data_IF_201438370552
#
_entry.id   IF_201438370552
#
_cell.length_a   1.000
_cell.length_b   1.000
_cell.length_c   1.000
_cell.angle_alpha   90.00
_cell.angle_beta   90.00
_cell.angle_gamma   90.00
#
_symmetry.space_group_name_H-M   'P 1'
#
loop_
_entity.id
_entity.type
_entity.pdbx_description
1 polymer ?
#
# COMPACT_ATOMS: atom_id res chain seq x y z
N UNK A 1 -64.54 25.91 -45.49
CA UNK A 1 -63.60 25.21 -44.63
C UNK A 1 -62.77 24.53 -44.29
N UNK A 2 -62.37 23.44 -45.83
CA UNK A 2 -61.83 22.56 -45.93
C UNK A 2 -60.27 22.98 -45.62
N UNK A 3 -60.02 23.86 -46.14
CA UNK A 3 -58.14 24.00 -46.58
C UNK A 3 -57.29 24.41 -45.12
N UNK A 4 -57.62 24.84 -44.18
CA UNK A 4 -57.04 24.42 -42.77
C UNK A 4 -56.82 23.37 -42.25
N UNK A 5 -57.47 22.37 -42.10
CA UNK A 5 -57.30 20.88 -41.52
C UNK A 5 -56.10 20.44 -42.11
N UNK A 6 -56.11 20.66 -43.48
CA UNK A 6 -55.01 19.63 -44.40
C UNK A 6 -53.39 20.44 -43.81
N UNK A 7 -53.49 21.58 -43.69
CA UNK A 7 -51.68 22.66 -43.50
C UNK A 7 -51.41 22.24 -41.92
N UNK A 8 -52.31 22.15 -41.23
CA UNK A 8 -52.15 21.46 -39.51
C UNK A 8 -51.48 19.84 -39.57
N UNK A 9 -51.91 19.40 -40.32
CA UNK A 9 -51.52 17.90 -40.51
C UNK A 9 -50.16 17.75 -41.23
N UNK A 10 -49.82 18.51 -42.36
CA UNK A 10 -48.56 18.31 -42.88
C UNK A 10 -47.67 19.21 -42.09
N UNK A 11 -47.95 20.41 -40.95
CA UNK A 11 -46.79 20.68 -39.87
C UNK A 11 -46.26 20.02 -39.08
N UNK A 12 -47.94 19.05 -38.40
CA UNK A 12 -47.57 18.59 -36.91
C UNK A 12 -46.49 16.98 -37.64
N UNK A 13 -46.62 16.69 -38.93
CA UNK A 13 -46.24 15.30 -39.39
C UNK A 13 -44.57 15.77 -39.78
N UNK A 14 -44.12 17.01 -40.60
CA UNK A 14 -42.75 17.93 -40.59
C UNK A 14 -42.40 18.24 -39.06
N UNK A 15 -42.71 18.41 -38.29
CA UNK A 15 -41.91 18.32 -36.81
C UNK A 15 -42.14 17.22 -36.41
N UNK A 16 -42.84 16.12 -36.44
CA UNK A 16 -41.92 14.65 -35.91
C UNK A 16 -41.33 14.16 -37.03
N UNK A 17 -40.55 14.35 -37.77
CA UNK A 17 -39.70 13.75 -38.60
C UNK A 17 -38.35 14.70 -37.89
N UNK A 18 -38.66 15.68 -38.06
CA UNK A 18 -37.33 16.94 -37.28
C UNK A 18 -36.74 16.03 -36.22
N UNK A 19 -37.94 15.91 -35.19
CA UNK A 19 -37.58 15.48 -33.73
C UNK A 19 -37.10 14.44 -34.35
N UNK A 20 -37.28 13.31 -34.67
CA UNK A 20 -36.82 12.11 -34.68
C UNK A 20 -34.90 12.19 -35.40
N UNK A 21 -34.89 12.79 -35.90
CA UNK A 21 -32.92 13.55 -36.22
C UNK A 21 -32.08 13.77 -35.03
N UNK A 22 -32.39 14.17 -34.01
CA UNK A 22 -31.71 14.84 -33.06
C UNK A 22 -31.69 14.44 -31.99
N UNK A 23 -31.98 12.37 -32.19
CA UNK A 23 -31.58 12.11 -31.16
C UNK A 23 -30.10 11.38 -31.42
N UNK A 24 -29.09 11.91 -31.65
CA UNK A 24 -27.80 11.46 -31.93
C UNK A 24 -27.42 11.26 -30.24
N UNK A 25 -28.08 10.99 -29.40
CA UNK A 25 -27.51 10.96 -28.29
C UNK A 25 -26.02 10.09 -28.27
N UNK A 26 -24.80 10.67 -28.42
CA UNK A 26 -24.37 9.81 -27.37
C UNK A 26 -24.53 8.64 -26.52
N UNK A 27 -24.54 8.11 -27.50
CA UNK A 27 -24.33 6.31 -27.12
C UNK A 27 -22.86 5.59 -26.63
N UNK A 28 -22.20 6.46 -25.83
CA UNK A 28 -21.28 5.56 -25.35
C UNK A 28 -21.49 4.19 -25.60
N UNK A 29 -21.16 3.42 -26.60
CA UNK A 29 -21.14 1.87 -27.02
C UNK A 29 -19.99 1.46 -25.96
N UNK A 30 -20.94 0.82 -24.96
CA UNK A 30 -19.91 -0.23 -24.43
C UNK A 30 -19.61 -1.54 -25.65
N UNK A 31 -18.11 -1.09 -26.01
CA UNK A 31 -17.86 -1.95 -27.35
C UNK A 31 -17.22 -2.90 -26.12
N UNK A 32 -18.68 -4.20 -25.81
CA UNK A 32 -18.48 -5.74 -25.87
C UNK A 32 -17.28 -5.64 -26.92
N UNK A 33 -15.99 -6.24 -25.96
CA UNK A 33 -14.86 -6.78 -26.58
C UNK A 33 -14.94 -7.95 -25.81
N UNK A 34 -15.66 -8.77 -26.85
CA UNK A 34 -15.60 -10.16 -26.92
C UNK A 34 -14.45 -10.80 -26.93
N UNK A 35 -14.00 -11.22 -25.65
CA UNK A 35 -12.70 -11.75 -25.29
C UNK A 35 -12.24 -12.58 -26.70
N UNK A 36 -10.82 -12.09 -27.50
CA UNK A 36 -10.65 -12.52 -28.67
C UNK A 36 -9.48 -13.87 -28.09
N UNK A 37 -10.43 -15.01 -27.70
CA UNK A 37 -9.57 -16.41 -26.98
C UNK A 37 -9.68 -17.45 -28.11
N UNK A 38 -9.62 -17.33 -29.26
CA UNK A 38 -10.00 -17.89 -30.43
C UNK A 38 -8.68 -19.22 -30.32
N UNK A 39 -7.87 -19.47 -29.79
CA UNK A 39 -6.92 -20.10 -29.88
C UNK A 39 -6.19 -20.30 -28.61
N UNK A 40 -5.62 -21.07 -28.23
CA UNK A 40 -4.34 -21.75 -27.19
C UNK A 40 -3.47 -20.30 -27.17
N UNK A 41 -2.93 -19.94 -28.41
CA UNK A 41 -1.97 -19.30 -28.44
C UNK A 41 -2.65 -17.85 -27.64
N UNK A 42 -4.07 -17.60 -28.28
CA UNK A 42 -4.58 -16.01 -27.27
C UNK A 42 -4.85 -16.21 -25.89
N UNK A 43 -5.56 -17.32 -25.47
CA UNK A 43 -5.61 -17.96 -24.00
C UNK A 43 -4.28 -17.96 -23.26
N UNK A 44 -3.49 -18.19 -23.70
CA UNK A 44 -1.39 -18.17 -23.11
C UNK A 44 -1.34 -16.38 -23.00
N UNK A 45 -1.84 -15.80 -24.13
CA UNK A 45 -1.22 -14.21 -24.15
C UNK A 45 -2.20 -13.77 -23.04
N UNK A 46 -3.31 -14.00 -22.94
CA UNK A 46 -4.16 -13.57 -21.70
C UNK A 46 -3.85 -13.82 -20.38
N UNK A 47 -3.17 -15.06 -20.28
CA UNK A 47 -2.31 -15.47 -19.05
C UNK A 47 -1.52 -14.39 -18.68
N UNK A 48 -0.73 -14.28 -19.76
CA UNK A 48 1.05 -13.48 -19.45
C UNK A 48 0.30 -12.57 -19.31
N UNK A 49 -1.06 -11.66 -19.76
CA UNK A 49 -1.27 -10.52 -19.58
C UNK A 49 -1.42 -10.23 -18.00
N UNK A 50 -2.37 -11.54 -17.37
CA UNK A 50 -2.66 -11.17 -16.41
C UNK A 50 -1.77 -11.60 -15.21
N UNK A 51 -0.25 -12.43 -15.03
CA UNK A 51 0.39 -12.43 -14.76
C UNK A 51 1.33 -10.79 -14.39
N UNK A 52 1.36 -10.48 -15.95
CA UNK A 52 2.11 -9.05 -15.82
C UNK A 52 1.25 -8.07 -14.99
N UNK A 53 -0.14 -8.04 -15.06
CA UNK A 53 -1.28 -7.12 -14.05
C UNK A 53 -1.21 -7.46 -12.93
N UNK A 54 -0.82 -8.51 -12.78
CA UNK A 54 -0.53 -8.86 -11.13
C UNK A 54 0.56 -8.83 -10.01
N UNK A 55 1.50 -8.41 -10.89
CA UNK A 55 2.83 -7.95 -10.36
C UNK A 55 3.15 -6.47 -10.35
N UNK A 56 2.08 -6.01 -11.14
CA UNK A 56 2.19 -4.30 -11.12
C UNK A 56 1.17 -4.09 -10.21
N UNK A 57 0.55 -4.02 -9.92
CA UNK A 57 -0.65 -4.04 -8.81
C UNK A 57 0.25 -4.67 -7.20
N UNK A 58 0.95 -5.44 -6.95
CA UNK A 58 1.85 -5.85 -6.33
C UNK A 58 3.20 -4.53 -6.49
N UNK A 59 4.16 -4.09 -7.49
CA UNK A 59 4.72 -3.11 -7.26
C UNK A 59 4.24 -1.97 -7.06
N UNK A 60 3.00 -1.27 -7.38
CA UNK A 60 2.44 0.01 -7.22
C UNK A 60 0.87 0.17 -8.18
N UNK A 61 -0.46 0.30 -6.93
CA UNK A 61 -1.31 0.31 -7.82
C UNK A 61 -1.46 1.66 -8.62
N UNK A 62 -0.86 2.66 -8.31
CA UNK A 62 -0.94 3.98 -9.20
C UNK A 62 0.02 3.89 -10.41
N UNK A 63 0.32 2.71 -11.31
CA UNK A 63 0.64 2.62 -12.71
C UNK A 63 -0.20 2.55 -13.43
N UNK A 64 -0.19 3.75 -14.49
CA UNK A 64 -1.22 4.02 -15.35
C UNK A 64 -0.93 2.72 -16.07
N UNK A 65 -1.91 1.54 -16.39
CA UNK A 65 -2.23 0.51 -17.16
C UNK A 65 -1.91 1.04 -18.62
N UNK A 66 -2.55 2.16 -19.35
CA UNK A 66 -2.53 2.64 -20.41
C UNK A 66 -1.38 2.70 -20.89
N UNK A 67 -0.39 2.94 -20.21
CA UNK A 67 0.98 3.35 -20.48
C UNK A 67 2.08 1.90 -20.26
N UNK A 68 1.62 1.46 -19.33
CA UNK A 68 2.11 -0.15 -20.08
C UNK A 68 1.79 -1.07 -21.18
N UNK A 69 0.59 -0.53 -21.33
CA UNK A 69 -0.03 -1.31 -22.27
C UNK A 69 0.74 -0.76 -23.79
N UNK A 70 0.96 0.65 -23.75
CA UNK A 70 1.66 1.58 -24.80
C UNK A 70 2.84 0.73 -24.74
N UNK A 71 3.94 0.56 -23.87
CA UNK A 71 5.11 -0.11 -23.47
C UNK A 71 5.08 -1.15 -24.24
N UNK A 72 4.40 -2.29 -23.56
CA UNK A 72 4.78 -3.15 -24.76
C UNK A 72 3.91 -3.17 -26.08
N UNK A 73 3.25 -2.52 -26.48
CA UNK A 73 3.16 -1.83 -27.79
C UNK A 73 4.35 -1.69 -28.69
N UNK A 74 5.04 -0.89 -27.73
CA UNK A 74 6.42 -0.24 -28.43
C UNK A 74 7.44 -1.40 -28.80
N UNK A 75 7.52 -1.99 -27.68
CA UNK A 75 8.50 -2.92 -27.43
C UNK A 75 8.19 -3.91 -28.32
N UNK A 76 6.71 -4.58 -29.21
CA UNK A 76 6.60 -5.51 -29.78
C UNK A 76 6.97 -5.19 -31.48
N UNK A 77 6.84 -3.69 -31.70
CA UNK A 77 6.79 -2.97 -32.93
C UNK A 77 8.78 -2.44 -32.85
N UNK A 78 9.70 -2.96 -32.06
CA UNK A 78 10.99 -2.41 -32.11
C UNK A 78 11.00 -0.76 -31.74
N UNK A 79 10.08 -0.21 -32.07
CA UNK A 79 9.73 1.38 -32.35
C UNK A 79 9.63 1.77 -30.22
N UNK A 80 10.47 1.54 -29.46
CA UNK A 80 10.01 2.21 -28.43
C UNK A 80 10.28 4.22 -28.47
N UNK A 81 9.57 4.54 -27.34
CA UNK A 81 9.20 5.90 -26.86
C UNK A 81 10.74 6.67 -26.32
N UNK A 82 10.65 5.68 -25.31
CA UNK A 82 12.23 5.87 -23.91
C UNK A 82 13.59 5.09 -24.94
N UNK A 83 14.49 5.64 -25.15
CA UNK A 83 15.66 4.63 -25.16
C UNK A 83 16.11 4.23 -23.71
N UNK A 84 17.04 2.89 -24.05
CA UNK A 84 17.24 2.18 -22.46
C UNK A 84 17.75 2.83 -21.35
N UNK A 85 18.96 3.98 -21.62
CA UNK A 85 19.65 4.90 -21.20
C UNK A 85 17.66 5.68 -19.94
N UNK A 86 17.12 6.45 -20.77
CA UNK A 86 16.09 7.21 -20.01
C UNK A 86 15.03 6.21 -19.59
N UNK A 87 15.22 5.52 -20.12
CA UNK A 87 14.01 4.65 -19.32
C UNK A 87 14.75 3.83 -18.19
N UNK A 88 16.02 3.32 -18.13
CA UNK A 88 16.36 3.36 -16.46
C UNK A 88 16.50 4.23 -15.90
N UNK A 89 16.84 5.53 -15.87
CA UNK A 89 16.92 6.80 -15.42
C UNK A 89 15.38 6.91 -14.41
N UNK A 90 14.11 7.11 -15.71
CA UNK A 90 12.63 6.98 -15.30
C UNK A 90 12.34 5.52 -13.91
N UNK A 91 12.70 4.76 -14.78
CA UNK A 91 12.59 3.39 -13.40
C UNK A 91 13.39 3.88 -11.70
N UNK A 92 14.73 3.96 -11.66
CA UNK A 92 15.62 3.99 -10.76
C UNK A 92 15.05 5.56 -9.66
N UNK A 93 14.56 6.32 -10.69
CA UNK A 93 14.18 7.82 -10.13
C UNK A 93 12.78 7.29 -9.48
N UNK A 94 11.73 6.66 -9.97
CA UNK A 94 10.69 6.16 -10.04
C UNK A 94 10.49 5.51 -8.30
N UNK A 95 11.31 4.58 -7.95
CA UNK A 95 11.42 3.41 -7.86
C UNK A 95 12.45 4.16 -6.04
N UNK A 96 13.33 4.93 -6.65
CA UNK A 96 14.12 5.21 -5.26
C UNK A 96 13.78 6.42 -4.97
N UNK A 97 12.99 7.62 -5.42
CA UNK A 97 12.91 8.92 -4.49
C UNK A 97 11.19 8.91 -4.76
N UNK A 98 10.32 8.54 -5.86
CA UNK A 98 9.14 9.16 -6.26
C UNK A 98 8.25 8.24 -5.10
N UNK A 99 8.55 6.75 -5.37
CA UNK A 99 7.89 6.10 -3.89
C UNK A 99 8.02 6.25 -2.46
N UNK A 100 9.64 6.50 -2.18
CA UNK A 100 9.81 6.54 -1.44
C UNK A 100 9.16 7.60 -0.42
N UNK A 101 9.48 9.22 -1.37
CA UNK A 101 8.57 10.17 -1.05
C UNK A 101 6.95 10.12 -0.55
N UNK A 102 6.65 9.70 -1.48
CA UNK A 102 4.96 9.28 -1.30
C UNK A 102 5.05 8.67 0.12
N UNK A 103 5.29 7.25 0.61
CA UNK A 103 5.22 6.71 1.61
C UNK A 103 5.71 7.64 2.43
N UNK A 104 6.24 7.70 2.79
CA UNK A 104 7.22 9.27 4.56
C UNK A 104 6.56 9.89 4.36
N UNK A 105 5.26 10.86 3.31
CA UNK A 105 4.80 12.00 3.44
C UNK A 105 3.15 11.13 3.75
N UNK A 106 2.94 10.04 3.37
CA UNK A 106 1.81 8.93 4.18
C UNK A 106 1.77 8.64 5.25
N UNK A 107 3.02 8.09 5.77
CA UNK A 107 3.31 7.80 7.23
C UNK A 107 3.31 8.92 8.01
N UNK A 108 4.53 9.76 7.69
CA UNK A 108 4.13 11.00 8.31
C UNK A 108 3.22 12.22 8.70
N UNK A 109 1.67 12.18 7.96
CA UNK A 109 0.67 12.84 7.84
C UNK A 109 -0.26 11.70 8.86
N UNK A 110 -0.06 10.29 8.65
CA UNK A 110 -0.83 9.32 9.90
C UNK A 110 -0.38 9.46 11.26
N UNK A 111 0.90 9.63 11.00
CA UNK A 111 1.50 9.98 12.65
C UNK A 111 1.00 11.17 13.29
N UNK A 112 1.09 11.99 12.72
CA UNK A 112 0.75 13.78 13.02
C UNK A 112 -0.81 13.86 13.32
N UNK A 113 -1.94 12.84 12.48
CA UNK A 113 -2.65 13.13 12.58
C UNK A 113 -3.27 12.29 14.00
N UNK A 114 -2.78 11.08 14.35
CA UNK A 114 -2.86 10.42 15.36
C UNK A 114 -2.75 10.60 16.74
N UNK A 115 -1.14 11.66 17.07
CA UNK A 115 -1.02 12.25 17.94
C UNK A 115 -2.06 13.45 18.18
N UNK A 116 -2.64 13.92 17.09
CA UNK A 116 -3.54 14.97 17.08
C UNK A 116 -4.76 14.34 17.90
N UNK A 117 -4.99 13.01 17.44
CA UNK A 117 -6.68 12.15 17.78
C UNK A 117 -5.99 11.72 19.17
N UNK A 118 -4.39 11.34 19.84
CA UNK A 118 -4.22 10.78 21.07
C UNK A 118 -3.19 11.70 21.51
N UNK A 119 -3.07 12.72 21.94
CA UNK A 119 -2.01 13.16 23.17
C UNK A 119 -1.13 12.56 23.55
N UNK A 120 -1.68 11.37 24.32
CA UNK A 120 -0.81 10.51 24.58
C UNK A 120 0.38 9.80 23.81
N UNK A 121 0.05 9.88 22.82
CA UNK A 121 1.36 9.24 21.93
C UNK A 121 2.05 10.50 21.35
N UNK A 122 3.46 10.16 21.29
CA UNK A 122 4.65 11.05 21.79
C UNK A 122 5.62 10.74 20.68
N UNK A 123 6.18 11.10 19.88
CA UNK A 123 7.32 10.96 18.93
C UNK A 123 8.88 11.11 19.11
N UNK A 124 9.35 9.83 19.02
CA UNK A 124 10.78 10.38 18.91
C UNK A 124 11.29 11.32 17.85
N UNK A 125 13.10 11.73 17.79
CA UNK A 125 13.87 12.08 16.40
C UNK A 125 14.20 11.14 15.55
N UNK A 126 13.45 10.10 15.52
CA UNK A 126 13.76 9.13 14.56
C UNK A 126 12.33 8.83 14.00
N UNK A 127 11.51 9.46 14.56
CA UNK A 127 9.97 9.06 14.07
C UNK A 127 9.10 7.97 14.50
N UNK A 128 9.66 7.54 15.21
CA UNK A 128 8.77 6.07 16.02
C UNK A 128 7.79 7.16 17.26
N UNK A 129 6.54 6.75 16.47
CA UNK A 129 5.33 6.99 17.32
C UNK A 129 5.31 6.13 18.48
N UNK A 130 4.86 6.71 20.07
CA UNK A 130 4.45 5.68 21.21
C UNK A 130 3.37 6.11 22.02
N UNK A 131 2.90 5.30 23.08
CA UNK A 131 2.53 5.47 23.97
C UNK A 131 2.81 4.08 24.77
N UNK A 132 3.35 5.17 25.86
CA UNK A 132 3.46 3.57 27.19
C UNK A 132 2.40 3.92 28.20
N UNK A 133 1.63 2.88 27.89
CA UNK A 133 0.62 2.64 28.89
C UNK A 133 1.45 1.83 30.69
N UNK A 134 2.08 1.04 30.53
CA UNK A 134 3.05 1.08 32.14
C UNK A 134 4.67 0.89 31.88
N UNK A 135 5.54 1.44 32.22
CA UNK A 135 6.75 1.37 32.23
C UNK A 135 7.32 0.72 32.98
N UNK A 136 7.30 -0.17 33.90
CA UNK A 136 7.84 -1.19 34.21
C UNK A 136 8.80 -0.99 34.88
N UNK A 137 9.91 -2.04 35.62
CA UNK A 137 11.18 -1.88 36.30
C UNK A 137 12.47 -0.89 35.54
N UNK A 138 12.15 0.02 35.55
CA UNK A 138 13.25 0.55 34.72
C UNK A 138 14.70 0.38 35.24
N UNK A 139 15.10 -0.35 36.29
CA UNK A 139 16.44 -0.37 37.05
C UNK A 139 16.59 -1.92 36.12
N UNK A 140 15.39 -2.90 35.62
CA UNK A 140 15.40 -3.77 34.87
C UNK A 140 15.21 -3.67 33.16
N UNK A 141 16.11 -2.86 32.67
CA UNK A 141 15.67 -2.25 30.93
C UNK A 141 17.18 -2.63 30.11
N UNK A 142 16.79 -2.82 28.92
CA UNK A 142 17.61 -3.18 27.89
C UNK A 142 18.56 -2.44 27.75
N UNK A 143 20.14 -2.02 28.18
CA UNK A 143 21.17 -1.60 28.23
C UNK A 143 21.91 -1.83 27.12
N UNK A 144 22.13 -2.58 26.05
CA UNK A 144 22.45 -2.71 24.95
C UNK A 144 22.25 -4.27 24.37
N UNK A 145 22.26 -3.99 22.70
CA UNK A 145 21.74 -5.31 21.97
C UNK A 145 22.67 -6.65 22.26
N UNK A 146 23.09 -7.59 23.02
CA UNK A 146 23.62 -8.10 23.83
C UNK A 146 22.61 -9.08 24.23
N UNK A 147 21.84 -7.82 25.12
CA UNK A 147 20.74 -8.50 26.07
C UNK A 147 19.73 -9.36 25.57
N UNK A 148 19.17 -10.24 26.17
CA UNK A 148 18.00 -11.14 25.89
C UNK A 148 16.90 -10.74 26.87
N UNK A 149 15.86 -10.71 25.60
CA UNK A 149 14.21 -10.19 26.43
C UNK A 149 13.34 -11.27 26.20
N UNK A 150 12.31 -11.62 27.40
CA UNK A 150 11.02 -12.27 26.81
C UNK A 150 10.11 -11.56 26.90
N UNK A 151 9.48 -11.42 25.98
CA UNK A 151 8.14 -10.38 25.28
C UNK A 151 7.38 -11.24 24.99
N UNK A 152 6.27 -10.56 24.80
CA UNK A 152 4.50 -10.64 24.30
C UNK A 152 4.26 -9.71 23.48
N UNK A 153 4.22 -9.81 22.65
CA UNK A 153 3.90 -9.01 21.27
C UNK A 153 2.49 -9.41 20.11
N UNK A 154 2.15 -8.06 19.51
CA UNK A 154 0.87 -8.29 18.71
C UNK A 154 1.74 -6.91 17.69
N UNK A 155 1.46 -7.37 16.27
CA UNK A 155 2.66 -7.02 15.24
C UNK A 155 1.47 -6.70 14.51
N UNK A 156 0.93 -5.58 13.46
CA UNK A 156 -0.43 -5.39 12.81
C UNK A 156 0.06 -4.44 11.54
N UNK A 157 -0.36 -5.05 10.49
CA UNK A 157 -0.23 -3.60 9.44
C UNK A 157 -1.12 -2.66 9.64
N UNK A 158 -1.15 -1.15 8.57
CA UNK A 158 -2.14 -0.36 8.41
C UNK A 158 -3.49 -0.81 8.48
N UNK A 159 -3.55 -1.97 7.94
CA UNK A 159 -5.13 -2.43 7.83
C UNK A 159 -5.85 -2.90 8.75
N UNK A 160 -4.93 -3.39 9.76
CA UNK A 160 -5.32 -4.04 11.06
C UNK A 160 -4.96 -5.39 10.72
N UNK A 161 -4.02 -5.84 9.59
CA UNK A 161 -4.15 -7.47 9.38
C UNK A 161 -2.88 -7.62 10.42
N UNK A 162 -2.89 -8.82 11.08
CA UNK A 162 -2.28 -9.65 11.67
C UNK A 162 -0.95 -10.27 11.21
N UNK A 163 0.66 -9.29 11.46
CA UNK A 163 1.65 -9.79 10.35
C UNK A 163 1.59 -10.82 11.51
N UNK A 164 2.40 -10.50 12.53
CA UNK A 164 2.99 -11.86 13.72
C UNK A 164 2.57 -11.42 14.87
N UNK A 165 2.61 -12.94 15.92
CA UNK A 165 2.15 -12.31 17.40
C UNK A 165 2.39 -13.85 18.02
N UNK A 166 2.94 -13.34 19.52
CA UNK A 166 3.06 -14.55 20.22
C UNK A 166 1.83 -15.30 21.05
N UNK A 167 0.52 -14.73 20.87
CA UNK A 167 -0.66 -15.11 21.22
C UNK A 167 -1.16 -16.50 20.70
N UNK A 168 -0.86 -16.99 19.46
CA UNK A 168 -0.86 -18.77 19.02
C UNK A 168 -0.12 -19.20 19.76
N UNK A 169 0.70 -19.23 19.84
CA UNK A 169 1.77 -20.70 20.19
C UNK A 169 2.07 -20.57 21.55
N UNK A 170 2.75 -19.24 21.81
CA UNK A 170 3.81 -19.80 23.44
C UNK A 170 3.41 -18.44 24.43
N UNK A 171 2.90 -17.53 23.74
CA UNK A 171 1.89 -16.34 25.09
C UNK A 171 3.34 -15.43 24.85
N UNK A 172 4.83 -15.87 24.91
CA UNK A 172 6.14 -15.16 24.60
C UNK A 172 6.68 -15.78 24.02
N UNK A 173 7.63 -14.90 23.59
CA UNK A 173 8.75 -15.14 22.68
C UNK A 173 10.00 -14.87 23.63
N UNK A 174 11.48 -15.49 23.00
CA UNK A 174 12.86 -14.73 23.94
C UNK A 174 13.79 -15.07 23.07
N UNK A 175 13.97 -13.65 23.01
CA UNK A 175 14.44 -12.85 21.48
C UNK A 175 15.94 -11.91 21.68
N UNK A 176 16.86 -12.08 21.34
CA UNK A 176 18.11 -11.44 20.86
C UNK A 176 17.58 -10.22 20.95
N UNK A 177 18.15 -8.97 21.73
CA UNK A 177 17.59 -7.64 21.40
C UNK A 177 18.54 -7.40 19.39
N UNK A 178 19.57 -7.38 19.26
CA UNK A 178 20.02 -7.54 18.37
C UNK A 178 20.00 -7.59 16.88
N UNK A 179 18.97 -8.56 17.07
CA UNK A 179 18.00 -9.54 16.10
C UNK A 179 16.95 -8.67 15.74
N UNK A 180 16.36 -7.77 16.53
CA UNK A 180 15.08 -7.33 16.42
C UNK A 180 15.19 -5.64 15.40
N UNK A 181 14.01 -5.85 14.93
CA UNK A 181 14.04 -4.65 14.23
C UNK A 181 14.75 -2.85 14.84
N UNK A 182 15.27 -1.77 14.17
CA UNK A 182 15.66 -0.67 14.89
C UNK A 182 14.36 0.00 15.52
N UNK A 183 13.30 -0.12 15.56
CA UNK A 183 11.88 0.51 15.68
C UNK A 183 11.42 -0.56 17.53
N UNK A 184 11.69 -1.48 16.97
CA UNK A 184 11.35 -2.53 18.41
C UNK A 184 12.63 -2.48 19.09
N UNK A 185 13.82 -2.00 18.91
CA UNK A 185 15.22 -2.31 19.85
C UNK A 185 14.37 -0.84 20.31
N UNK A 186 14.41 0.44 19.82
CA UNK A 186 13.79 1.75 20.27
C UNK A 186 12.80 2.15 21.06
N UNK A 187 11.55 1.05 21.17
CA UNK A 187 10.30 1.12 21.71
C UNK A 187 10.74 0.56 22.84
N UNK A 188 11.17 -0.85 22.86
CA UNK A 188 11.93 -1.58 23.95
C UNK A 188 12.45 -1.25 24.79
N UNK A 189 13.29 -0.05 24.58
CA UNK A 189 14.38 1.02 25.36
C UNK A 189 13.91 1.61 26.72
N UNK A 190 12.42 2.06 26.16
CA UNK A 190 12.02 3.21 26.46
C UNK A 190 10.83 2.59 27.80
N UNK A 191 11.19 1.32 28.04
CA UNK A 191 10.06 0.67 29.10
C UNK A 191 11.19 -0.52 29.89
N UNK A 192 10.99 -0.77 30.82
CA UNK A 192 11.20 -1.78 31.59
C UNK A 192 11.27 -3.16 32.03
N UNK A 193 11.22 -4.10 32.77
CA UNK A 193 10.36 -5.37 33.06
C UNK A 193 8.86 -4.95 33.40
N UNK A 194 8.61 -6.15 32.98
CA UNK A 194 6.75 -5.69 33.34
C UNK A 194 5.84 -4.53 32.47
N UNK A 195 7.00 -4.20 31.65
CA UNK A 195 6.40 -2.48 31.24
C UNK A 195 5.50 -2.81 29.83
N UNK A 196 4.69 -2.05 29.61
CA UNK A 196 4.06 -2.46 28.45
C UNK A 196 3.59 -0.81 27.24
N UNK A 197 3.80 -1.16 25.69
CA UNK A 197 4.12 0.04 25.06
C UNK A 197 3.14 -0.29 23.56
N UNK A 198 2.49 0.43 23.41
CA UNK A 198 2.13 0.68 21.88
C UNK A 198 3.12 1.61 21.01
N UNK A 199 3.44 0.92 19.52
CA UNK A 199 4.77 1.95 19.01
C UNK A 199 3.74 1.73 17.57
N UNK A 200 4.14 2.93 16.81
CA UNK A 200 3.87 2.73 15.26
C UNK A 200 5.01 3.01 14.98
N UNK A 201 5.96 2.48 13.80
CA UNK A 201 7.21 2.26 13.42
C UNK A 201 6.82 2.44 11.50
N UNK A 202 7.33 3.70 11.19
CA UNK A 202 7.63 4.22 10.23
C UNK A 202 8.05 3.15 9.67
N UNK A 203 8.67 2.99 8.06
CA UNK A 203 8.69 1.80 7.16
C UNK A 203 9.94 1.50 7.32
N UNK A 204 11.19 2.56 7.66
CA UNK A 204 12.52 3.08 7.99
C UNK A 204 12.68 2.50 9.45
N UNK A 205 11.82 2.32 10.20
CA UNK A 205 12.42 1.96 11.45
C UNK A 205 12.16 0.40 11.22
N UNK A 206 10.85 -0.38 10.51
CA UNK A 206 10.34 -1.51 10.51
C UNK A 206 11.35 -2.43 9.37
N UNK A 207 10.88 -2.60 8.22
CA UNK A 207 11.40 -3.43 7.12
C UNK A 207 11.82 -2.87 5.95
N UNK A 208 12.11 -1.68 5.76
CA UNK A 208 12.46 -0.48 4.68
C UNK A 208 11.76 -0.79 3.49
N UNK A 209 12.68 -0.98 2.81
CA UNK A 209 12.19 -0.53 0.99
C UNK A 209 12.48 -2.49 0.88
N UNK A 210 12.94 -3.06 1.26
CA UNK A 210 13.07 -4.63 1.57
C UNK A 210 12.04 -5.25 1.77
N UNK A 211 11.31 -4.89 2.47
CA UNK A 211 10.00 -5.57 2.94
C UNK A 211 10.53 -7.30 4.30
N UNK A 212 9.95 -7.68 4.30
CA UNK A 212 10.14 -8.97 5.23
C UNK A 212 8.93 -10.60 4.35
N UNK A 213 9.53 -11.08 3.32
CA UNK A 213 8.46 -12.06 2.55
C UNK A 213 7.81 -13.56 3.58
N UNK A 214 9.17 -13.25 4.63
CA UNK A 214 8.62 -14.67 5.51
C UNK A 214 7.59 -14.11 6.95
N UNK A 215 7.58 -12.88 6.66
CA UNK A 215 6.02 -12.07 7.59
C UNK A 215 5.22 -11.77 6.86
N UNK A 216 5.29 -11.88 5.39
CA UNK A 216 4.33 -11.48 4.05
C UNK A 216 4.35 -9.43 4.64
N UNK A 217 5.33 -9.08 5.03
CA UNK A 217 5.55 -7.15 5.10
C UNK A 217 6.20 -6.99 3.69
N UNK A 218 5.39 -6.61 2.91
CA UNK A 218 5.64 -5.75 1.74
C UNK A 218 6.75 -4.43 2.42
N UNK A 219 7.38 -4.10 0.80
CA UNK A 219 8.58 -2.99 1.19
C UNK A 219 7.49 -1.92 1.48
N UNK A 220 8.38 -0.70 2.36
CA UNK A 220 7.89 0.43 2.60
C UNK A 220 6.19 0.42 3.70
N UNK A 221 6.29 -0.57 4.25
CA UNK A 221 4.87 -0.58 5.19
C UNK A 221 5.14 -0.68 6.40
N UNK A 222 4.69 0.62 6.98
CA UNK A 222 4.67 1.09 8.66
C UNK A 222 3.81 0.31 9.46
N UNK A 223 4.49 0.13 10.33
CA UNK A 223 3.61 -1.15 11.22
C UNK A 223 3.36 -0.68 12.79
N UNK A 224 2.16 -1.19 13.36
CA UNK A 224 2.12 -1.31 14.60
C UNK A 224 2.29 -2.26 15.17
N UNK A 225 3.02 -2.24 16.70
CA UNK A 225 3.91 -2.86 17.93
C UNK A 225 2.62 -2.94 18.81
N UNK A 226 1.92 -3.73 19.41
CA UNK A 226 2.20 -3.48 21.04
C UNK A 226 2.95 -4.69 21.71
N UNK A 227 3.70 -4.17 22.44
CA UNK A 227 4.44 -5.37 23.26
C UNK A 227 4.51 -4.99 24.45
N UNK A 228 4.49 -5.72 25.35
CA UNK A 228 5.12 -5.92 26.64
C UNK A 228 6.22 -6.68 26.98
N UNK A 229 7.07 -6.13 27.64
CA UNK A 229 8.72 -6.79 28.03
C UNK A 229 8.41 -7.73 29.15
N UNK A 230 8.72 -8.81 29.38
CA UNK A 230 7.99 -9.44 30.11
C UNK A 230 9.82 -10.21 31.53
N UNK A 231 10.58 -9.88 30.91
CA UNK A 231 11.68 -10.11 31.76
C UNK A 231 12.99 -9.86 30.43
N UNK A 232 14.11 -9.30 31.06
CA UNK A 232 15.33 -8.99 30.60
C UNK A 232 16.62 -9.60 31.03
N UNK A 233 16.98 -10.31 30.53
CA UNK A 233 18.48 -11.15 30.89
C UNK A 233 19.82 -10.01 30.33
N UNK A 234 20.41 -9.16 31.32
CA UNK A 234 21.54 -7.87 30.63
C UNK A 234 22.80 -8.94 30.93
N UNK A 235 23.09 -8.96 29.95
CA UNK A 235 24.56 -9.02 29.11
C UNK A 235 25.70 -8.59 29.13
#
# INVERSE_FOLDING_TARGET
MRGIKNICSVVVVGVMVVMTMLSCGRRGGNVEVEPVMQSSADSMSYVMGLNIGRNLVGLDSLLNIDAVCQGLRDAYSGEPLLNDEVARAAYLKYMNYDVYERVKRYESQFLEDLRKADRKFVATSSGLTYKVHHLGDTKKSIRNNRDTVLVRFRVLDVAGGVVDTTYYNADTARLAVGEMSRGVIEASKLIGEGGHIEAWLPSTLAFGSAGCDSLGVKPNTMLYYELWLVDVEQR
#
